data_IF_627042345853
#
_entry.id   IF_627042345853
#
_cell.length_a   1.000
_cell.length_b   1.000
_cell.length_c   1.000
_cell.angle_alpha   90.00
_cell.angle_beta   90.00
_cell.angle_gamma   90.00
#
_symmetry.space_group_name_H-M   'P 1'
#
loop_
_entity.id
_entity.type
_entity.pdbx_description
1 polymer ?
#
# COMPACT_ATOMS: atom_id res chain seq x y z
N UNK A 1 -20.39 18.47 13.83
CA UNK A 1 -20.81 19.08 13.20
C UNK A 1 -19.62 19.66 11.86
N UNK A 2 -19.08 19.97 12.99
CA UNK A 2 -17.52 21.02 11.77
C UNK A 2 -16.52 19.59 10.97
N UNK A 3 -16.53 18.22 11.57
CA UNK A 3 -15.74 17.21 11.14
C UNK A 3 -15.88 16.86 9.76
N UNK A 4 -17.26 17.29 9.09
CA UNK A 4 -17.44 16.41 7.30
C UNK A 4 -17.42 17.49 6.55
N UNK A 5 -17.50 18.92 7.26
CA UNK A 5 -17.24 20.06 6.26
C UNK A 5 -15.47 20.69 5.59
N UNK A 6 -14.70 19.81 6.17
CA UNK A 6 -12.83 20.20 6.14
C UNK A 6 -12.28 19.07 4.61
N UNK A 7 -12.86 17.96 4.94
CA UNK A 7 -12.36 17.35 3.94
C UNK A 7 -13.05 16.48 3.00
N UNK A 8 -13.87 17.42 2.42
CA UNK A 8 -14.95 17.12 1.06
C UNK A 8 -14.36 15.96 0.07
N UNK A 9 -13.32 16.35 -0.23
CA UNK A 9 -12.81 15.97 -1.99
C UNK A 9 -11.24 15.49 -1.39
N UNK A 10 -10.59 15.16 -0.26
CA UNK A 10 -9.41 14.79 0.20
C UNK A 10 -9.28 13.50 -0.51
N UNK A 11 -10.18 12.58 -0.82
CA UNK A 11 -10.38 10.94 -0.81
C UNK A 11 -9.93 10.84 -2.32
N UNK A 12 -10.78 11.75 -2.83
CA UNK A 12 -10.61 11.64 -4.52
C UNK A 12 -9.70 12.14 -5.24
N UNK A 13 -8.59 13.49 -4.29
CA UNK A 13 -7.48 14.00 -4.69
C UNK A 13 -6.38 12.99 -4.41
N UNK A 14 -6.59 12.11 -3.66
CA UNK A 14 -5.40 10.71 -3.25
C UNK A 14 -5.78 10.10 -4.49
N UNK A 15 -7.03 9.90 -5.34
CA UNK A 15 -6.96 8.79 -5.76
C UNK A 15 -6.16 9.44 -7.59
N UNK A 16 -6.34 10.77 -7.31
CA UNK A 16 -5.69 11.14 -8.63
C UNK A 16 -4.67 10.86 -8.81
N UNK A 17 -4.18 11.16 -7.13
CA UNK A 17 -2.35 10.98 -7.19
C UNK A 17 -1.99 9.56 -7.61
N UNK A 18 -2.79 8.83 -6.81
CA UNK A 18 -2.32 7.21 -7.36
C UNK A 18 -2.65 6.58 -8.89
N UNK A 19 -3.99 7.11 -9.69
CA UNK A 19 -4.04 7.19 -10.67
C UNK A 19 -3.21 7.69 -11.99
N UNK A 20 -2.34 9.14 -11.39
CA UNK A 20 -1.39 9.64 -11.78
C UNK A 20 0.31 8.63 -12.13
N UNK A 21 0.16 8.18 -10.46
CA UNK A 21 1.58 7.25 -10.88
C UNK A 21 1.63 5.98 -11.88
N UNK A 22 0.19 5.23 -11.61
CA UNK A 22 -0.10 3.79 -12.39
C UNK A 22 0.08 4.42 -14.09
N UNK A 23 -0.75 5.39 -14.42
CA UNK A 23 -0.56 6.11 -15.97
C UNK A 23 0.58 6.28 -16.18
N UNK A 24 1.83 6.99 -15.53
CA UNK A 24 2.83 7.51 -15.67
C UNK A 24 3.95 5.95 -15.81
N UNK A 25 3.94 5.09 -14.56
CA UNK A 25 4.49 3.96 -14.77
C UNK A 25 3.94 2.47 -15.83
N UNK A 26 2.68 2.63 -16.19
CA UNK A 26 2.22 1.99 -16.89
C UNK A 26 2.79 1.49 -18.26
N UNK A 27 3.63 2.46 -18.64
CA UNK A 27 4.35 2.38 -20.07
C UNK A 27 5.89 1.91 -20.13
N UNK A 28 6.20 1.50 -18.58
CA UNK A 28 7.25 0.71 -18.34
C UNK A 28 7.02 -0.96 -18.21
N UNK A 29 5.48 -1.30 -17.86
CA UNK A 29 5.40 -2.51 -17.87
C UNK A 29 5.97 -3.69 -18.91
N UNK A 30 6.67 -4.36 -18.08
CA UNK A 30 7.48 -5.67 -18.78
C UNK A 30 8.82 -4.97 -19.66
N UNK A 31 8.89 -4.05 -19.58
CA UNK A 31 10.71 -3.51 -20.08
C UNK A 31 11.73 -4.02 -19.05
N UNK A 32 11.24 -4.24 -18.31
CA UNK A 32 12.51 -5.14 -17.22
C UNK A 32 12.93 -3.54 -16.36
N UNK A 33 13.02 -2.09 -16.34
CA UNK A 33 13.75 -1.10 -16.02
C UNK A 33 12.74 -1.18 -14.58
N UNK A 34 13.05 -1.51 -13.40
CA UNK A 34 12.66 -1.11 -12.29
C UNK A 34 13.03 0.50 -12.37
N UNK A 35 14.00 0.85 -12.23
CA UNK A 35 14.04 2.49 -12.02
C UNK A 35 13.61 3.40 -12.03
N UNK A 36 13.28 2.73 -13.78
CA UNK A 36 12.24 3.88 -14.56
C UNK A 36 10.80 3.56 -14.46
N UNK A 37 10.28 2.50 -13.41
CA UNK A 37 9.04 2.21 -13.20
C UNK A 37 8.96 2.81 -11.83
N UNK A 38 9.51 3.31 -11.22
CA UNK A 38 9.55 3.99 -9.94
C UNK A 38 9.76 5.35 -10.03
N UNK A 39 10.46 6.00 -10.95
CA UNK A 39 11.10 6.95 -11.29
C UNK A 39 9.84 8.40 -11.98
N UNK A 40 8.99 6.96 -12.75
CA UNK A 40 7.66 7.78 -13.52
C UNK A 40 6.82 7.88 -12.18
N UNK A 41 6.30 7.01 -11.62
CA UNK A 41 5.22 7.07 -10.65
C UNK A 41 5.43 8.09 -9.67
N UNK A 42 6.78 7.77 -8.91
CA UNK A 42 7.39 9.27 -7.87
C UNK A 42 6.77 10.56 -8.59
N UNK A 43 7.58 10.52 -9.77
CA UNK A 43 7.20 11.91 -10.28
C UNK A 43 5.87 12.43 -10.78
N UNK A 44 4.73 11.51 -11.61
CA UNK A 44 3.52 11.80 -11.49
C UNK A 44 2.90 11.82 -10.38
N UNK A 45 2.93 11.10 -9.25
CA UNK A 45 2.58 11.16 -8.17
C UNK A 45 2.65 12.62 -7.18
N UNK A 46 4.07 12.50 -7.11
CA UNK A 46 4.63 14.05 -6.70
C UNK A 46 3.78 15.29 -7.21
N UNK A 47 3.61 15.35 -8.33
CA UNK A 47 3.07 16.57 -9.13
C UNK A 47 1.72 16.69 -9.09
N UNK A 48 0.96 15.71 -8.96
CA UNK A 48 -0.27 15.70 -8.45
C UNK A 48 -0.60 16.14 -6.91
N UNK A 49 0.05 15.96 -5.93
CA UNK A 49 0.01 15.92 -4.78
C UNK A 49 0.41 17.25 -4.27
N UNK A 50 1.44 17.86 -5.25
CA UNK A 50 1.30 19.37 -4.63
C UNK A 50 0.77 20.27 -5.27
N UNK A 51 -0.87 19.55 -5.93
CA UNK A 51 -1.75 20.68 -6.24
C UNK A 51 -3.34 20.40 -5.17
N UNK A 52 -2.99 19.51 -4.07
CA UNK A 52 -3.82 19.16 -3.03
C UNK A 52 -4.07 20.15 -1.87
N UNK A 53 -5.67 20.29 -1.66
CA UNK A 53 -5.31 21.14 -0.94
C UNK A 53 -5.21 20.95 0.79
N UNK A 54 -3.75 20.92 1.06
CA UNK A 54 -3.48 20.05 1.81
C UNK A 54 -2.35 21.00 2.62
N UNK A 55 -1.93 20.57 3.84
CA UNK A 55 -0.72 20.47 4.69
C UNK A 55 -0.13 19.19 4.81
N UNK A 56 0.32 18.51 3.81
CA UNK A 56 1.00 17.22 3.94
C UNK A 56 2.52 17.56 4.40
N UNK A 57 2.73 16.36 5.38
CA UNK A 57 4.61 15.61 5.14
C UNK A 57 4.32 14.28 5.59
N UNK A 58 5.17 13.83 4.40
CA UNK A 58 5.64 12.53 4.37
C UNK A 58 6.16 11.72 5.11
N UNK A 59 5.59 11.13 6.10
CA UNK A 59 6.48 9.93 6.83
C UNK A 59 6.67 8.82 6.74
N UNK A 60 6.04 8.39 5.62
CA UNK A 60 6.55 6.84 4.57
C UNK A 60 5.97 7.43 2.84
N UNK A 61 7.73 6.92 2.39
CA UNK A 61 8.02 7.68 1.15
C UNK A 61 8.94 6.72 0.18
N UNK A 62 9.29 7.05 -0.84
CA UNK A 62 10.11 6.16 -1.79
C UNK A 62 11.42 7.24 -1.53
N UNK A 63 13.10 6.75 -0.94
CA UNK A 63 14.44 7.33 -1.08
C UNK A 63 14.35 8.14 0.00
N UNK A 64 15.70 8.70 -0.34
CA UNK A 64 16.49 9.32 0.54
C UNK A 64 16.60 11.11 0.38
N UNK A 65 16.54 11.89 0.85
CA UNK A 65 16.33 13.12 1.37
C UNK A 65 17.37 13.78 -0.05
N UNK A 66 18.48 13.17 -0.09
CA UNK A 66 19.33 13.96 -1.11
C UNK A 66 19.57 13.19 -2.23
N UNK A 67 18.72 12.46 -2.95
CA UNK A 67 18.78 11.42 -4.00
C UNK A 67 17.43 12.05 -4.49
N UNK A 68 17.14 12.86 -6.13
CA UNK A 68 16.42 13.21 -6.71
C UNK A 68 15.69 12.49 -7.71
N UNK A 69 14.23 13.19 -7.97
CA UNK A 69 13.39 13.72 -7.37
C UNK A 69 12.32 12.91 -6.87
N UNK A 70 12.33 12.71 -5.35
CA UNK A 70 11.53 11.93 -4.34
C UNK A 70 10.38 11.94 -3.72
N UNK A 71 10.03 11.28 -3.35
CA UNK A 71 8.63 12.05 -2.18
C UNK A 71 9.40 10.71 -0.97
N UNK A 72 10.16 12.14 -0.57
CA UNK A 72 11.25 11.37 0.88
C UNK A 72 10.59 11.56 2.11
N UNK A 73 11.13 10.81 2.88
CA UNK A 73 10.57 11.19 4.07
C UNK A 73 11.01 12.45 5.30
N UNK A 74 9.24 13.15 5.55
CA UNK A 74 9.85 14.43 5.64
C UNK A 74 9.42 15.90 4.59
N UNK A 75 9.26 15.36 3.21
CA UNK A 75 8.71 16.29 2.42
C UNK A 75 7.53 16.84 2.83
N UNK A 76 7.56 18.04 2.57
CA UNK A 76 6.02 18.88 2.73
C UNK A 76 5.36 18.70 1.33
N UNK A 77 4.17 18.27 1.18
CA UNK A 77 3.25 17.96 0.14
C UNK A 77 2.08 18.99 0.39
N UNK A 78 1.31 19.25 -0.97
CA UNK A 78 0.08 20.10 -0.61
C UNK A 78 0.55 21.44 -1.00
N UNK A 79 -0.57 22.23 -1.22
CA UNK A 79 -0.64 23.95 -1.66
C UNK A 79 -0.37 24.43 -0.37
N UNK A 80 -0.30 23.68 1.09
CA UNK A 80 -0.01 24.60 2.26
C UNK A 80 -1.40 25.48 2.72
N UNK A 81 -2.43 25.28 2.13
CA UNK A 81 -3.87 25.13 2.25
C UNK A 81 -4.62 23.99 3.07
N UNK A 82 -5.29 23.82 4.25
CA UNK A 82 -6.29 22.83 4.15
C UNK A 82 -5.85 22.39 5.81
N UNK A 83 -6.19 21.13 6.33
CA UNK A 83 -5.62 20.19 6.96
C UNK A 83 -4.50 19.54 6.79
N UNK A 84 -3.85 19.48 8.40
CA UNK A 84 -2.39 19.04 8.22
C UNK A 84 -2.34 17.47 8.34
N UNK A 85 -1.40 17.23 7.77
CA UNK A 85 -1.62 15.26 7.32
C UNK A 85 -0.17 14.96 7.07
N UNK A 86 -0.63 13.52 7.66
CA UNK A 86 0.70 12.51 7.70
C UNK A 86 0.26 11.75 6.67
N UNK A 87 1.16 11.48 5.06
CA UNK A 87 1.07 10.76 4.15
C UNK A 87 1.87 9.83 3.83
N UNK A 88 1.33 8.82 3.61
CA UNK A 88 2.21 8.06 3.71
C UNK A 88 1.82 6.81 1.77
N UNK A 89 3.03 6.85 1.60
CA UNK A 89 2.69 6.47 -0.29
C UNK A 89 3.70 5.67 -0.47
N UNK A 90 3.46 4.31 -0.88
CA UNK A 90 4.14 3.51 -2.17
C UNK A 90 3.72 3.72 -3.66
N UNK A 91 4.50 4.38 -4.61
CA UNK A 91 3.68 5.00 -5.63
C UNK A 91 3.61 3.71 -7.10
N UNK A 92 4.55 2.77 -6.65
CA UNK A 92 4.24 1.59 -6.81
C UNK A 92 4.67 -0.19 -6.09
N UNK A 93 3.78 -0.04 -5.32
CA UNK A 93 3.95 -1.65 -4.46
C UNK A 93 3.83 -2.81 -5.42
N UNK A 94 5.03 -3.35 -5.29
CA UNK A 94 5.18 -4.54 -6.70
C UNK A 94 5.88 -4.07 -7.62
N UNK A 95 6.46 -2.89 -7.97
CA UNK A 95 7.89 -2.35 -8.70
C UNK A 95 8.24 -3.65 -9.51
N UNK A 96 8.45 -4.87 -8.83
CA UNK A 96 9.14 -5.73 -9.53
C UNK A 96 8.15 -6.43 -10.54
N UNK A 97 7.02 -6.35 -10.01
CA UNK A 97 5.82 -7.07 -10.88
C UNK A 97 5.34 -6.51 -11.90
N UNK A 98 6.07 -5.34 -12.10
CA UNK A 98 5.75 -4.33 -13.02
C UNK A 98 6.99 -4.04 -14.07
N UNK A 99 7.99 -4.32 -13.74
CA UNK A 99 9.14 -4.31 -14.82
C UNK A 99 8.94 -5.75 -15.32
N UNK A 100 8.61 -6.92 -14.57
CA UNK A 100 8.62 -8.39 -15.61
C UNK A 100 7.25 -8.43 -16.13
N UNK A 101 6.53 -7.45 -16.14
CA UNK A 101 5.24 -8.02 -16.97
C UNK A 101 4.35 -8.70 -15.99
N UNK A 102 4.26 -8.84 -14.51
CA UNK A 102 3.88 -9.61 -14.03
C UNK A 102 2.64 -8.97 -13.50
N UNK A 103 0.70 -9.77 -12.69
CA UNK A 103 0.14 -8.87 -12.88
C UNK A 103 0.02 -8.70 -10.70
N UNK A 104 -0.92 -7.67 -10.48
CA UNK A 104 -0.84 -7.30 -9.23
C UNK A 104 -0.44 -6.11 -8.36
N UNK A 105 0.54 -5.41 -9.34
CA UNK A 105 0.99 -4.27 -8.89
C UNK A 105 -0.14 -3.10 -8.33
N UNK A 106 0.12 -2.76 -7.54
CA UNK A 106 -0.64 -1.50 -7.01
C UNK A 106 -0.13 -0.40 -6.97
N UNK A 107 -0.35 1.25 -7.00
CA UNK A 107 -0.08 2.10 -6.51
C UNK A 107 -0.82 3.11 -5.12
N UNK A 108 -0.30 3.05 -4.20
CA UNK A 108 -1.19 3.37 -3.17
C UNK A 108 -0.55 4.51 -2.23
N UNK A 109 -1.47 4.98 -1.77
CA UNK A 109 -1.45 6.63 -0.73
C UNK A 109 -3.03 6.27 0.39
N UNK A 110 -1.82 6.53 1.86
CA UNK A 110 -2.27 7.44 2.87
C UNK A 110 -2.52 8.35 3.18
N UNK A 111 -2.72 8.53 4.11
CA UNK A 111 -3.44 10.05 4.70
C UNK A 111 -4.02 9.59 6.09
N UNK A 112 -3.58 10.50 6.65
CA UNK A 112 -4.12 10.95 8.36
C UNK A 112 -3.80 12.11 9.18
N UNK A 113 -4.50 12.41 10.11
CA UNK A 113 -4.20 14.24 10.77
C UNK A 113 -2.80 14.30 11.37
N UNK A 114 -1.78 14.57 11.27
CA UNK A 114 -0.67 15.24 11.24
C UNK A 114 -0.27 14.15 12.85
N UNK A 115 1.17 13.91 13.26
CA UNK A 115 1.14 13.15 13.85
C UNK A 115 0.69 11.57 14.44
N UNK A 116 -0.21 11.28 13.45
CA UNK A 116 -0.85 9.91 13.18
C UNK A 116 -0.50 8.70 13.33
N UNK A 117 0.52 8.61 12.41
CA UNK A 117 1.13 7.70 11.83
C UNK A 117 3.16 7.27 12.35
N UNK A 118 3.22 6.09 12.07
CA UNK A 118 4.02 5.69 12.65
C UNK A 118 5.51 5.71 11.92
N UNK A 119 6.72 6.41 11.71
CA UNK A 119 7.61 6.86 11.62
C UNK A 119 8.81 5.32 11.93
N UNK A 120 8.50 4.38 10.27
CA UNK A 120 9.99 3.12 11.12
C UNK A 120 11.15 3.33 10.92
N UNK A 121 11.86 4.60 10.56
CA UNK A 121 13.37 5.25 10.65
C UNK A 121 14.66 3.90 11.02
N UNK A 122 14.90 3.81 10.03
CA UNK A 122 16.11 2.39 10.33
C UNK A 122 15.31 1.01 10.90
N UNK A 123 14.32 0.66 10.33
CA UNK A 123 13.38 -0.66 10.86
C UNK A 123 13.03 -1.20 9.62
N UNK A 124 13.81 -1.73 8.97
CA UNK A 124 13.49 -2.17 7.61
C UNK A 124 12.53 -3.31 7.37
N UNK A 125 12.53 -3.67 8.73
CA UNK A 125 11.32 -5.17 8.23
C UNK A 125 10.34 -5.37 9.32
N UNK A 126 9.73 -5.77 8.89
CA UNK A 126 8.11 -6.15 10.33
C UNK A 126 7.84 -7.89 9.57
N UNK A 127 7.84 -8.33 10.95
CA UNK A 127 6.68 -9.92 10.60
C UNK A 127 5.57 -9.50 11.22
N UNK A 128 4.52 -10.25 10.19
CA UNK A 128 2.97 -9.18 9.97
C UNK A 128 2.28 -10.45 9.83
N UNK A 129 0.98 -9.76 11.07
CA UNK A 129 -0.18 -10.96 11.03
C UNK A 129 -1.14 -9.82 10.70
N UNK A 130 -2.16 -10.24 9.87
CA UNK A 130 -3.64 -9.11 9.11
C UNK A 130 -4.35 -10.36 9.03
N UNK A 131 -5.74 -9.77 9.30
CA UNK A 131 -6.92 -10.69 8.83
C UNK A 131 -7.71 -9.63 9.23
N UNK A 132 -9.29 -10.13 8.24
CA UNK A 132 -10.01 -9.26 8.53
C UNK A 132 -11.36 -9.19 9.73
N UNK A 133 -12.68 -8.42 9.65
CA UNK A 133 -12.94 -8.06 10.57
C UNK A 133 -13.35 -9.04 11.79
N UNK A 134 -14.02 -10.33 11.12
CA UNK A 134 -14.49 -11.68 11.78
C UNK A 134 -12.83 -12.11 13.09
N UNK A 135 -12.07 -12.02 12.52
CA UNK A 135 -10.93 -12.45 13.35
C UNK A 135 -10.18 -11.64 13.97
N UNK A 136 -10.76 -9.84 13.89
CA UNK A 136 -9.50 -9.00 13.83
C UNK A 136 -9.56 -9.10 15.76
N UNK A 137 -10.47 -9.62 16.69
CA UNK A 137 -9.72 -9.46 17.87
C UNK A 137 -9.46 -10.79 18.78
N UNK A 138 -8.83 -12.08 17.67
CA UNK A 138 -8.41 -13.42 18.34
C UNK A 138 -7.27 -13.72 17.47
N UNK A 139 -5.92 -12.71 16.72
CA UNK A 139 -5.24 -12.61 15.91
C UNK A 139 -4.13 -12.49 17.56
N UNK A 140 -2.72 -13.31 17.56
CA UNK A 140 -2.05 -12.74 18.33
C UNK A 140 -0.50 -13.06 17.64
N UNK A 141 0.26 -12.28 17.46
CA UNK A 141 1.60 -12.20 16.96
C UNK A 141 2.43 -13.17 17.47
N UNK A 142 2.69 -12.96 18.60
CA UNK A 142 2.86 -13.89 19.80
C UNK A 142 2.86 -15.25 19.94
N UNK A 143 1.27 -15.49 19.80
CA UNK A 143 0.92 -17.03 19.85
C UNK A 143 2.18 -18.03 18.59
N UNK A 144 1.97 -19.17 18.81
CA UNK A 144 2.26 -20.06 17.65
C UNK A 144 1.52 -19.58 16.10
N UNK A 145 2.22 -19.96 15.18
CA UNK A 145 1.01 -19.37 13.92
C UNK A 145 0.17 -20.42 13.67
N UNK A 146 0.23 -21.95 14.18
CA UNK A 146 -0.90 -22.81 14.15
C UNK A 146 -2.21 -22.31 15.04
N UNK A 147 -1.85 -21.66 16.11
CA UNK A 147 -2.67 -20.91 17.01
C UNK A 147 -3.72 -19.85 15.43
N UNK A 148 -3.02 -19.18 15.22
CA UNK A 148 -4.01 -17.80 14.62
C UNK A 148 -4.47 -18.60 13.44
N UNK A 149 -4.01 -19.84 12.24
CA UNK A 149 -4.67 -20.10 11.88
C UNK A 149 -6.02 -20.99 11.98
N UNK A 150 -6.07 -21.51 12.81
CA UNK A 150 -6.68 -22.44 13.61
C UNK A 150 -7.76 -21.21 14.26
N UNK A 151 -7.74 -20.24 14.68
CA UNK A 151 -8.63 -18.77 15.35
C UNK A 151 -9.36 -18.60 14.50
N UNK A 152 -8.60 -17.86 13.17
CA UNK A 152 -9.15 -17.18 12.09
C UNK A 152 -9.71 -18.15 11.69
N UNK A 153 -9.42 -19.65 11.22
CA UNK A 153 -10.46 -20.91 10.35
C UNK A 153 -11.93 -20.41 11.38
N UNK A 154 -11.60 -20.50 12.50
CA UNK A 154 -12.98 -20.55 13.36
C UNK A 154 -13.82 -19.67 13.08
N UNK A 155 -13.18 -18.20 13.22
CA UNK A 155 -13.89 -17.09 13.33
C UNK A 155 -14.47 -16.58 12.02
N UNK A 156 -13.87 -17.57 10.88
CA UNK A 156 -14.48 -17.06 9.84
C UNK A 156 -15.73 -18.73 9.15
N UNK A 157 -15.72 -19.25 10.38
CA UNK A 157 -16.71 -20.22 10.03
C UNK A 157 -15.92 -21.58 9.27
N UNK A 158 -14.73 -21.87 8.90
CA UNK A 158 -14.12 -22.40 7.59
C UNK A 158 -13.42 -23.95 8.73
N UNK A 159 -13.07 -24.61 7.38
CA UNK A 159 -12.45 -25.72 7.55
C UNK A 159 -10.19 -25.68 7.26
N UNK A 160 -9.95 -25.95 8.20
CA UNK A 160 -8.20 -25.27 8.07
C UNK A 160 -8.27 -25.61 6.73
N UNK A 161 -7.95 -26.42 5.78
CA UNK A 161 -7.70 -27.13 4.73
C UNK A 161 -8.85 -25.84 3.54
N UNK A 162 -9.69 -24.89 3.79
CA UNK A 162 -10.91 -24.10 3.26
C UNK A 162 -10.05 -22.70 3.61
N UNK A 163 -9.26 -22.28 5.16
CA UNK A 163 -8.46 -21.00 5.00
C UNK A 163 -7.21 -21.32 4.01
N UNK A 164 -7.48 -19.69 3.39
CA UNK A 164 -6.29 -19.32 2.35
C UNK A 164 -5.40 -18.29 3.42
N UNK A 165 -3.94 -18.51 3.13
CA UNK A 165 -3.51 -17.59 3.91
C UNK A 165 -2.30 -16.95 2.69
N UNK A 166 -2.14 -15.69 2.78
CA UNK A 166 -1.71 -14.92 1.62
C UNK A 166 -0.10 -14.99 2.36
N UNK A 167 1.11 -14.90 1.87
CA UNK A 167 2.64 -14.91 1.99
C UNK A 167 3.29 -14.58 1.07
N UNK A 168 4.52 -13.60 1.19
CA UNK A 168 5.18 -12.83 0.56
C UNK A 168 6.13 -14.57 -0.02
N UNK A 169 6.22 -14.81 -1.44
CA UNK A 169 7.45 -15.47 -1.48
C UNK A 169 8.55 -15.00 -1.37
N UNK A 170 9.04 -15.19 -0.38
CA UNK A 170 10.59 -14.83 -0.21
C UNK A 170 11.24 -15.83 0.94
N UNK A 171 12.79 -16.24 1.04
CA UNK A 171 13.62 -17.02 1.68
C UNK A 171 13.15 -17.01 3.12
N UNK A 172 12.98 -15.42 3.41
CA UNK A 172 12.33 -15.26 5.06
C UNK A 172 11.34 -16.03 5.49
N UNK A 173 10.43 -16.44 5.04
CA UNK A 173 9.39 -16.43 4.73
C UNK A 173 9.13 -18.18 4.58
N UNK A 174 10.35 -18.98 4.31
CA UNK A 174 9.95 -20.57 4.04
C UNK A 174 9.63 -20.91 5.33
N UNK A 175 10.12 -20.93 6.92
CA UNK A 175 9.77 -21.67 8.11
C UNK A 175 8.50 -21.18 8.56
N UNK A 176 7.79 -20.28 8.09
CA UNK A 176 6.65 -19.74 8.73
C UNK A 176 5.51 -21.03 7.36
N UNK A 177 6.11 -20.51 6.06
CA UNK A 177 5.24 -21.39 5.23
C UNK A 177 4.87 -23.10 5.21
N UNK A 178 6.58 -23.41 5.65
CA UNK A 178 6.00 -24.89 6.12
C UNK A 178 5.64 -25.26 7.30
N UNK A 179 5.25 -24.41 8.37
CA UNK A 179 4.54 -24.81 9.27
C UNK A 179 3.12 -24.68 8.66
N UNK A 180 2.92 -23.51 7.98
CA UNK A 180 1.18 -23.71 7.29
C UNK A 180 0.78 -24.39 6.67
N UNK A 181 2.03 -24.89 5.25
CA UNK A 181 1.66 -26.42 4.76
C UNK A 181 1.48 -27.38 5.40
N UNK A 182 2.19 -27.65 6.58
CA UNK A 182 2.22 -28.69 7.83
C UNK A 182 0.03 -29.07 8.72
N UNK A 183 -0.75 -27.60 8.41
CA UNK A 183 -1.15 -27.75 9.17
C UNK A 183 -2.49 -28.13 7.58
N UNK A 184 -2.37 -27.91 6.71
CA UNK A 184 -3.02 -28.32 5.34
C UNK A 184 -3.74 -26.87 5.00
N UNK A 185 -3.34 -25.64 5.22
CA UNK A 185 -4.18 -24.87 5.45
C UNK A 185 -3.51 -24.27 3.56
N UNK A 186 -4.72 -23.64 3.21
CA UNK A 186 -4.33 -23.03 1.38
C UNK A 186 -3.16 -21.93 1.70
N UNK A 187 -2.36 -21.69 0.55
CA UNK A 187 -1.27 -20.56 0.84
C UNK A 187 -1.59 -20.42 -0.27
N UNK A 188 -1.71 -19.16 -0.79
CA UNK A 188 -1.45 -17.98 -1.78
C UNK A 188 -0.04 -17.44 -1.69
N UNK A 189 1.19 -17.29 -2.55
CA UNK A 189 2.07 -16.98 -2.82
C UNK A 189 2.09 -16.00 -3.71
N UNK A 190 2.44 -14.80 -3.03
CA UNK A 190 2.68 -13.35 -4.09
C UNK A 190 4.12 -13.05 -3.99
N UNK A 191 4.61 -12.45 -5.35
CA UNK A 191 5.58 -11.63 -5.66
C UNK A 191 6.00 -11.18 -4.86
N UNK A 192 5.17 -9.87 -5.20
CA UNK A 192 5.30 -8.74 -4.48
C UNK A 192 4.07 -8.23 -3.80
N UNK A 193 4.38 -7.00 -3.44
CA UNK A 193 2.50 -6.53 -2.83
C UNK A 193 2.14 -6.47 -1.48
N UNK A 194 2.81 -6.45 -0.48
CA UNK A 194 2.17 -7.10 1.19
C UNK A 194 0.86 -6.52 0.95
N UNK A 195 1.02 -4.83 0.74
CA UNK A 195 -0.11 -4.04 0.83
C UNK A 195 -1.86 -4.25 0.25
N UNK A 196 -1.02 -5.01 -1.15
CA UNK A 196 -2.44 -5.84 -1.66
C UNK A 196 -2.52 -7.05 -1.20
N UNK A 197 -1.72 -7.70 -1.05
CA UNK A 197 -1.93 -9.33 0.05
C UNK A 197 -2.82 -9.17 1.46
N UNK A 198 -2.59 -7.62 1.78
CA UNK A 198 -3.48 -7.65 2.97
C UNK A 198 -4.89 -7.04 2.49
N UNK A 199 -5.03 -6.62 1.45
CA UNK A 199 -6.51 -5.91 1.36
C UNK A 199 -7.21 -7.46 1.16
N UNK A 200 -6.60 -8.25 0.64
CA UNK A 200 -7.15 -9.66 0.11
C UNK A 200 -7.71 -10.66 1.22
N UNK A 201 -7.25 -10.10 2.39
CA UNK A 201 -7.96 -10.38 3.88
C UNK A 201 -9.30 -10.10 4.18
N UNK A 202 -9.82 -8.80 3.87
CA UNK A 202 -10.48 -7.93 4.41
C UNK A 202 -11.50 -7.40 3.64
N UNK A 203 -11.11 -7.00 1.87
CA UNK A 203 -11.93 -5.86 1.07
C UNK A 203 -12.90 -6.63 0.76
N UNK A 204 -14.13 -5.93 1.07
CA UNK A 204 -15.51 -6.52 0.58
C UNK A 204 -15.71 -7.00 -0.93
N UNK A 205 -16.37 -8.10 -0.93
CA UNK A 205 -16.12 -8.58 -2.35
C UNK A 205 -14.93 -9.44 -2.75
N UNK A 206 -13.81 -9.16 -2.49
CA UNK A 206 -12.34 -8.96 -2.85
C UNK A 206 -11.52 -9.97 -1.88
N UNK A 207 -12.52 -11.07 -0.90
CA UNK A 207 -11.66 -11.63 -0.11
C UNK A 207 -11.15 -12.65 -0.84
N UNK A 208 -10.07 -12.83 -0.91
CA UNK A 208 -9.41 -14.31 -1.64
C UNK A 208 -8.46 -15.01 -0.75
N UNK A 209 -8.15 -13.95 0.39
CA UNK A 209 -7.25 -15.01 1.75
C UNK A 209 -8.21 -14.51 3.09
N UNK A 210 -7.62 -15.17 3.67
CA UNK A 210 -8.05 -15.29 5.44
C UNK A 210 -7.31 -14.50 6.46
N UNK A 211 -6.15 -14.88 5.82
CA UNK A 211 -5.13 -14.49 6.50
C UNK A 211 -3.65 -14.17 6.28
N UNK A 212 -3.34 -12.90 6.27
CA UNK A 212 -1.48 -12.59 5.62
C UNK A 212 -0.62 -12.82 6.92
N UNK A 213 0.18 -13.89 6.80
CA UNK A 213 1.12 -13.99 7.02
C UNK A 213 3.02 -14.02 6.47
N UNK A 214 3.25 -13.22 7.39
CA UNK A 214 5.51 -12.79 6.91
C UNK A 214 5.87 -11.99 7.52
N UNK A 215 7.04 -11.65 6.83
CA UNK A 215 7.91 -10.58 7.42
C UNK A 215 7.99 -9.87 5.60
N UNK A 216 7.45 -8.47 6.12
CA UNK A 216 7.70 -7.71 4.74
C UNK A 216 7.93 -6.37 4.75
N UNK A 217 7.97 -5.28 4.33
CA UNK A 217 8.83 -4.01 4.72
C UNK A 217 7.72 -2.91 5.93
N UNK A 218 8.43 -2.42 6.91
CA UNK A 218 8.22 -1.59 7.59
C UNK A 218 7.32 -0.28 7.13
N UNK A 219 7.28 0.26 5.90
CA UNK A 219 7.16 1.14 5.42
C UNK A 219 5.40 0.70 4.94
N UNK A 220 5.01 -0.49 4.42
CA UNK A 220 4.35 -1.11 3.63
C UNK A 220 3.29 -1.31 4.98
N UNK A 221 3.49 -2.04 6.25
CA UNK A 221 2.56 -1.76 7.09
C UNK A 221 2.43 -1.00 7.81
N UNK A 222 2.90 0.68 7.92
CA UNK A 222 2.02 1.80 8.27
C UNK A 222 0.61 2.15 7.18
N UNK A 223 1.15 2.06 6.13
CA UNK A 223 0.09 1.91 4.63
C UNK A 223 -0.95 0.96 5.08
N UNK A 224 -0.44 -0.40 5.13
CA UNK A 224 -1.61 -1.76 5.57
C UNK A 224 -1.97 -1.23 6.49
N UNK A 225 -1.31 -0.40 8.20
CA UNK A 225 -2.93 -0.51 9.03
C UNK A 225 -3.90 0.72 8.86
N UNK A 226 -3.41 1.59 7.68
CA UNK A 226 -4.37 3.15 7.19
C UNK A 226 -4.98 2.30 6.81
N UNK A 227 -5.26 1.39 5.49
CA UNK A 227 -6.37 0.45 5.07
C UNK A 227 -7.14 -0.42 5.88
N UNK A 228 -6.55 -1.02 7.14
CA UNK A 228 -7.06 -2.15 7.72
C UNK A 228 -7.99 -1.25 8.67
N UNK A 229 -7.92 -0.24 9.01
CA UNK A 229 -8.80 0.67 9.78
C UNK A 229 -9.72 1.03 9.07
N UNK A 230 -9.71 1.45 7.58
CA UNK A 230 -11.30 1.91 7.04
C UNK A 230 -11.48 0.48 6.88
N UNK A 231 -11.23 -0.83 7.08
CA UNK A 231 -11.96 -1.83 6.57
C UNK A 231 -12.56 -2.52 7.97
N UNK A 232 -12.27 -1.99 9.54
CA UNK A 232 -12.25 -2.97 10.57
C UNK A 232 -11.58 -3.77 11.07
N UNK A 233 -10.91 -4.14 9.86
CA UNK A 233 -9.72 -5.22 10.28
C UNK A 233 -8.94 -4.97 11.20
N UNK A 234 -7.44 -6.41 11.83
CA UNK A 234 -6.69 -6.19 12.31
C UNK A 234 -5.39 -6.07 11.77
N UNK A 235 -4.22 -5.37 12.51
CA UNK A 235 -3.10 -6.47 12.37
C UNK A 235 -1.80 -6.16 13.53
N UNK A 236 -1.10 -7.08 13.28
CA UNK A 236 -0.22 -6.57 14.35
C UNK A 236 1.19 -6.87 13.66
N UNK A 237 2.32 -6.30 14.28
CA UNK A 237 3.64 -6.53 13.90
C UNK A 237 4.81 -6.95 15.07
N UNK A 238 5.72 -7.20 14.75
CA UNK A 238 7.05 -7.51 15.29
C UNK A 238 8.39 -6.85 14.48
N UNK A 239 9.43 -6.13 15.35
CA UNK A 239 10.51 -5.88 14.30
C UNK A 239 10.89 -7.46 13.98
N UNK A 240 11.67 -6.97 12.89
CA UNK A 240 12.67 -8.71 12.37
C UNK A 240 13.85 -7.61 11.76
N UNK A 241 14.80 -8.47 12.50
CA UNK A 241 16.20 -7.63 12.22
C UNK A 241 17.14 -8.83 11.24
N UNK A 242 17.93 -8.06 10.23
CA UNK A 242 18.44 -8.88 9.67
C UNK A 242 19.49 -9.23 9.84
N UNK A 243 19.92 -7.87 10.79
CA UNK A 243 21.47 -8.66 11.77
C UNK A 243 21.57 -7.91 12.87
N UNK A 244 22.98 -7.97 14.01
CA UNK A 244 23.12 -7.26 15.24
C UNK A 244 22.62 -5.38 14.94
N UNK A 245 23.04 -4.93 13.55
CA UNK A 245 23.63 -3.39 13.68
C UNK A 245 22.02 -2.88 13.35
N UNK A 246 21.04 -3.51 12.79
CA UNK A 246 19.44 -3.18 12.86
C UNK A 246 19.03 -3.81 14.09
N UNK A 247 19.25 -4.71 15.00
CA UNK A 247 18.81 -4.46 16.05
C UNK A 247 19.44 -3.34 17.23
N UNK A 248 20.52 -3.47 17.21
CA UNK A 248 20.88 -2.36 18.12
C UNK A 248 20.06 -0.69 17.69
N UNK A 249 19.85 -0.56 16.43
CA UNK A 249 19.31 0.89 15.99
C UNK A 249 17.94 1.03 16.15
N UNK A 250 17.38 -0.24 16.46
CA UNK A 250 16.24 -0.54 16.98
C UNK A 250 15.99 -0.13 18.60
N UNK A 251 16.92 -0.72 19.15
CA UNK A 251 16.78 -0.42 20.90
C UNK A 251 17.15 0.98 20.84
N UNK A 252 17.74 1.70 20.03
CA UNK A 252 17.54 3.06 20.65
C UNK A 252 16.40 3.78 20.95
N UNK A 253 15.60 3.25 20.10
CA UNK A 253 14.29 3.40 19.70
C UNK A 253 12.82 2.82 20.83
N UNK A 254 13.53 2.13 21.86
CA UNK A 254 13.37 1.12 22.64
C UNK A 254 11.94 -0.04 22.25
N UNK A 255 12.85 -0.38 20.57
CA UNK A 255 12.34 -1.29 19.92
C UNK A 255 12.82 -2.92 19.89
N UNK A 256 12.22 -3.97 20.43
CA UNK A 256 12.77 -5.56 20.18
C UNK A 256 12.24 -6.36 19.51
N UNK A 257 12.72 -7.83 19.50
CA UNK A 257 12.17 -9.01 18.84
C UNK A 257 10.62 -8.74 19.56
N UNK A 258 10.31 -8.56 20.70
CA UNK A 258 9.40 -9.22 21.44
C UNK A 258 8.01 -7.78 21.32
N UNK A 259 8.61 -6.46 20.87
CA UNK A 259 8.02 -5.41 20.68
C UNK A 259 6.77 -5.65 19.91
N UNK A 260 5.50 -5.76 20.42
CA UNK A 260 4.21 -5.90 19.39
C UNK A 260 3.73 -4.56 19.01
N UNK A 261 4.15 -4.07 17.85
CA UNK A 261 3.30 -2.59 17.66
C UNK A 261 1.76 -2.93 16.72
N UNK A 262 0.71 -2.88 17.47
CA UNK A 262 -0.56 -3.27 16.88
C UNK A 262 -0.62 -1.95 16.15
N UNK A 263 -2.27 -2.15 15.49
CA UNK A 263 -2.94 -1.23 14.59
C UNK A 263 -2.50 0.09 15.03
N UNK A 264 -2.90 0.25 16.64
CA UNK A 264 -3.31 1.38 16.97
C UNK A 264 -1.64 2.61 17.49
N UNK A 265 -0.62 1.16 17.29
CA UNK A 265 0.55 1.93 17.27
C UNK A 265 1.12 2.43 16.38
N UNK A 266 0.68 1.86 14.97
CA UNK A 266 1.35 1.89 13.39
C UNK A 266 0.47 3.05 13.02
N UNK A 267 -0.91 3.40 13.20
CA UNK A 267 -2.18 4.97 13.22
C UNK A 267 -2.92 4.89 14.13
N UNK A 268 -2.80 6.05 14.83
CA UNK A 268 -3.17 6.46 16.36
C UNK A 268 -4.79 7.05 15.75
N UNK A 269 -4.98 7.24 14.80
CA UNK A 269 -6.08 8.34 14.56
C UNK A 269 -7.13 7.06 13.37
N UNK A 270 -8.19 7.08 14.01
CA UNK A 270 -9.21 6.76 12.75
C UNK A 270 -9.60 7.33 11.60
N UNK A 271 -9.21 8.83 11.62
CA UNK A 271 -9.45 9.75 10.70
C UNK A 271 -8.83 9.48 9.31
N UNK A 272 -8.85 8.47 8.90
CA UNK A 272 -7.96 7.54 7.85
C UNK A 272 -8.54 7.67 6.07
N UNK A 273 -7.96 8.05 5.45
CA UNK A 273 -7.93 8.16 4.53
C UNK A 273 -6.66 6.69 3.56
N UNK A 274 -7.28 5.97 2.86
CA UNK A 274 -6.59 5.22 1.85
C UNK A 274 -7.04 5.07 0.44
N UNK A 275 -6.14 5.21 -0.61
CA UNK A 275 -6.44 5.15 -2.00
C UNK A 275 -5.50 4.27 -2.22
N UNK A 276 -6.08 3.47 -3.67
CA UNK A 276 -5.15 2.78 -4.39
C UNK A 276 -5.78 2.42 -6.11
N UNK A 277 -4.74 2.47 -6.85
CA UNK A 277 -4.90 2.20 -8.04
C UNK A 277 -4.02 1.39 -9.01
N UNK A 278 -4.91 0.68 -9.31
CA UNK A 278 -3.99 -0.72 -10.28
C UNK A 278 -2.65 -0.26 -11.54
N UNK A 279 -1.62 -0.88 -10.91
CA UNK A 279 -0.74 -0.61 -12.07
C UNK A 279 -0.70 -1.96 -13.02
N UNK A 280 -1.03 -3.09 -12.18
CA UNK A 280 -1.13 -4.29 -13.68
C UNK A 280 -2.25 -4.85 -13.28
N UNK A 281 -3.03 -5.42 -13.79
CA UNK A 281 -4.11 -6.13 -13.69
C UNK A 281 -3.84 -7.35 -12.37
N UNK A 282 -4.81 -7.47 -11.60
CA UNK A 282 -4.78 -8.07 -10.73
C UNK A 282 -6.31 -8.65 -9.85
N UNK A 283 -6.73 -9.53 -8.60
CA UNK A 283 -7.90 -9.70 -7.93
C UNK A 283 -8.01 -8.41 -7.48
N UNK A 284 -7.80 -7.35 -7.05
CA UNK A 284 -7.79 -6.39 -6.26
C UNK A 284 -8.62 -5.55 -7.61
N UNK A 285 -7.78 -5.06 -8.01
CA UNK A 285 -8.04 -4.03 -9.48
C UNK A 285 -7.26 -4.58 -10.47
N UNK A 286 -8.40 -3.62 -11.78
CA UNK A 286 -7.55 -4.02 -13.07
C UNK A 286 -6.66 -3.09 -12.87
N UNK A 287 -5.65 -3.49 -13.77
CA UNK A 287 -4.32 -2.83 -14.59
C UNK A 287 -4.98 -1.13 -14.90
N UNK A 288 -3.80 -0.29 -15.35
CA UNK A 288 -3.89 0.57 -16.29
C UNK A 288 -3.78 0.22 -18.13
N UNK A 289 -5.10 0.61 -18.25
CA UNK A 289 -4.80 0.18 -20.32
C UNK A 289 -5.42 1.67 -20.98
N UNK A 290 -4.58 1.52 -21.68
CA UNK A 290 -4.36 2.80 -23.02
C UNK A 290 -4.74 1.94 -24.12
N UNK A 291 -5.72 2.72 -24.76
CA UNK A 291 -6.95 2.43 -25.65
C UNK A 291 -6.85 4.01 -26.49
N UNK A 292 -5.82 4.02 -27.37
CA UNK A 292 -5.43 5.33 -28.92
C UNK A 292 -5.92 6.83 -27.47
N UNK A 293 -6.63 7.22 -27.83
CA UNK A 293 -6.51 8.75 -26.98
C UNK A 293 -7.00 8.20 -25.59
N UNK A 294 -6.94 7.42 -24.88
CA UNK A 294 -8.14 7.50 -23.88
C UNK A 294 -6.94 6.39 -23.01
N UNK A 295 -7.05 6.81 -21.64
CA UNK A 295 -6.38 5.56 -20.86
C UNK A 295 -7.42 5.21 -19.39
N UNK A 296 -7.71 3.96 -19.17
CA UNK A 296 -8.54 3.50 -18.62
C UNK A 296 -7.69 2.59 -16.75
N UNK A 297 -8.26 3.30 -15.87
CA UNK A 297 -7.88 3.37 -14.80
C UNK A 297 -8.98 2.82 -13.57
N UNK A 298 -8.25 1.86 -13.21
CA UNK A 298 -9.12 1.22 -11.74
C UNK A 298 -8.66 1.71 -10.17
N UNK A 299 -9.58 2.15 -9.32
CA UNK A 299 -9.22 2.55 -8.52
C UNK A 299 -9.74 1.81 -7.24
N UNK A 300 -9.51 2.29 -6.14
CA UNK A 300 -10.37 2.04 -4.52
C UNK A 300 -10.09 3.24 -3.95
N UNK A 301 -11.00 3.50 -3.54
CA UNK A 301 -10.71 5.00 -2.22
C UNK A 301 -11.43 4.50 -0.87
N UNK A 302 -11.24 4.71 0.32
CA UNK A 302 -11.61 4.19 1.52
C UNK A 302 -11.26 5.19 2.80
N UNK A 303 -12.17 5.54 3.27
CA UNK A 303 -12.82 6.64 4.71
C UNK A 303 -13.04 5.36 6.31
N UNK A 304 -11.73 5.23 6.75
CA UNK A 304 -11.74 5.25 8.26
C UNK A 304 -12.60 5.79 8.89
N UNK A 305 -13.11 7.10 9.03
CA UNK A 305 -14.27 7.56 9.95
C UNK A 305 -16.04 7.16 9.38
N UNK A 306 -16.00 6.82 8.45
CA UNK A 306 -17.11 6.76 7.49
C UNK A 306 -17.62 4.99 7.09
N UNK A 307 -16.31 4.25 7.18
CA UNK A 307 -16.60 2.65 6.91
C UNK A 307 -16.87 2.78 5.19
N UNK A 308 -16.59 4.14 4.31
CA UNK A 308 -17.05 4.30 3.16
C UNK A 308 -15.91 3.66 2.40
N UNK A 309 -16.69 2.84 1.52
CA UNK A 309 -15.54 1.90 0.65
C UNK A 309 -16.28 2.51 -0.73
N UNK A 310 -15.24 2.68 -2.00
CA UNK A 310 -15.78 3.24 -3.31
C UNK A 310 -14.78 2.57 -4.28
N UNK A 311 -15.40 1.84 -4.81
CA UNK A 311 -14.62 1.44 -6.44
C UNK A 311 -14.77 2.35 -7.57
N UNK A 312 -13.85 2.85 -8.20
CA UNK A 312 -13.98 3.82 -9.07
C UNK A 312 -13.25 3.39 -10.89
N UNK A 313 -13.88 3.45 -11.50
CA UNK A 313 -13.40 2.80 -13.10
C UNK A 313 -13.13 4.71 -13.65
N UNK A 314 -12.26 4.80 -14.60
CA UNK A 314 -12.12 6.10 -14.60
C UNK A 314 -11.89 6.19 -16.49
N UNK A 315 -12.09 6.75 -17.10
CA UNK A 315 -11.45 7.37 -18.73
C UNK A 315 -10.72 8.59 -18.79
N UNK A 316 -9.60 8.60 -18.72
CA UNK A 316 -8.59 9.74 -18.88
C UNK A 316 -8.07 10.05 -20.55
N UNK A 317 -8.87 11.45 -20.97
CA UNK A 317 -8.21 11.94 -22.48
C UNK A 317 -6.57 12.21 -22.37
N UNK A 318 -5.58 11.64 -23.03
CA UNK A 318 -4.07 11.62 -23.15
C UNK A 318 -3.61 13.01 -23.62
N UNK A 319 -4.61 13.18 -24.42
CA UNK A 319 -4.82 14.93 -25.09
C UNK A 319 -4.66 15.90 -23.73
N UNK A 320 -5.64 15.98 -23.15
CA UNK A 320 -5.67 16.81 -22.05
C UNK A 320 -4.91 16.72 -20.66
N UNK A 321 -4.86 15.26 -20.67
CA UNK A 321 -3.58 15.30 -19.25
C UNK A 321 -1.94 16.03 -19.57
N UNK A 322 -1.91 15.23 -21.18
CA UNK A 322 -0.82 15.87 -21.71
C UNK A 322 -0.82 17.78 -21.26
N UNK A 323 -1.77 18.28 -22.16
CA UNK A 323 -2.27 19.59 -21.77
C UNK A 323 -1.97 20.11 -20.02
N UNK A 324 -2.13 19.45 -19.34
CA UNK A 324 -2.06 19.87 -17.81
C UNK A 324 -0.88 19.71 -16.93
N UNK A 325 0.36 18.80 -18.11
CA UNK A 325 1.73 18.86 -17.40
C UNK A 325 1.59 17.56 -16.52
N UNK A 326 3.03 17.20 -16.06
CA UNK A 326 3.23 16.51 -15.11
C UNK A 326 3.44 15.03 -15.32
N UNK A 327 4.20 15.12 -16.81
CA UNK A 327 4.35 13.96 -17.80
C UNK A 327 3.76 12.23 -17.11
N UNK A 328 2.11 13.00 -16.87
CA UNK A 328 1.41 12.02 -16.43
C UNK A 328 1.03 10.71 -17.88
N UNK A 329 0.46 11.39 -18.66
CA UNK A 329 -0.13 11.39 -19.86
C UNK A 329 0.63 10.59 -20.95
N UNK A 330 1.59 11.41 -21.19
CA UNK A 330 2.75 11.48 -22.78
C UNK A 330 4.48 11.44 -22.22
N UNK A 331 5.14 10.54 -23.05
CA UNK A 331 6.44 10.44 -22.96
C UNK A 331 6.64 11.33 -24.08
N UNK A 332 7.18 12.95 -23.84
CA UNK A 332 7.83 13.97 -25.10
C UNK A 332 9.05 12.87 -26.00
N UNK A 333 9.23 11.67 -25.43
CA UNK A 333 10.46 10.77 -26.36
C UNK A 333 9.63 10.06 -27.49
N UNK A 334 8.40 9.64 -27.12
CA UNK A 334 7.33 8.63 -27.92
C UNK A 334 7.14 9.63 -28.62
N UNK A 335 6.88 11.02 -28.70
CA UNK A 335 6.32 12.28 -29.48
C UNK A 335 7.56 12.30 -30.93
N UNK A 336 8.72 12.25 -30.26
CA UNK A 336 9.78 12.78 -31.30
C UNK A 336 9.80 11.33 -32.12
N UNK A 337 10.11 9.85 -31.71
CA UNK A 337 9.90 9.06 -32.26
C UNK A 337 8.97 8.28 -33.41
N UNK A 338 7.17 9.19 -33.09
CA UNK A 338 6.48 8.92 -33.98
C UNK A 338 6.22 9.75 -34.73
N UNK A 339 6.93 10.76 -34.80
CA UNK A 339 6.73 12.32 -35.75
C UNK A 339 5.26 13.23 -35.56
N UNK A 340 4.82 12.91 -34.36
CA UNK A 340 3.45 13.43 -33.76
C UNK A 340 3.85 15.07 -33.46
#
# INVERSE_FOLDING_TARGET
>A
MALFARDKNLAMELVRSAEAAVMASGRWFGLGDKNEVDRAAVEAMRYVLHGVAMRGVVVIGEGEKDEAPMLFNGEEVGTGEGPEMDIAVDPIDGTRLMAQGQPGAISVIAAAPRHSMFSPDNLFYLNKIVTGPEAANYIDIQAPIEFNVRIVAKAKGKAIHETTVVMLDRPRNNEMLAKVRAMGARIRLIGDGDVAGALMTSLPGHETADLLLGIGGSPEAVITACAMKCLGANMQCQPYFRNEDDEARARERGLTRDTVLTIDDLVKSDNVFFAAAGASDGDLLQGVHYHGEHIETNSLCMRGSSGTIRFISAVHSQKKLAEMGGNIAYDPTVKEELGL
#
